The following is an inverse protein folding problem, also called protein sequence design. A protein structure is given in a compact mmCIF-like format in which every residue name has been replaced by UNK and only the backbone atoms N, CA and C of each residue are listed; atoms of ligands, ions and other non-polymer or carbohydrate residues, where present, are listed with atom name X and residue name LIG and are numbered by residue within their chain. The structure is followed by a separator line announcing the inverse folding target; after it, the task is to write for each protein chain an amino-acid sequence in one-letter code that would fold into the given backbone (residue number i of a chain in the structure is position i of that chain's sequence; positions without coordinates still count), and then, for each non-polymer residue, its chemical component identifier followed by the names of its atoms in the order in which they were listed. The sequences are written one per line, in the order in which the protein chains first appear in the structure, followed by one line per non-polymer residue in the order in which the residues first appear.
data_IF_729509468475
#
_entry.id   IF_729509468475
#
_cell.length_a   1.000
_cell.length_b   1.000
_cell.length_c   1.000
_cell.angle_alpha   90.00
_cell.angle_beta   90.00
_cell.angle_gamma   90.00
#
_symmetry.space_group_name_H-M   'P 1'
#
loop_
_entity.id
_entity.type
_entity.pdbx_description
1 polymer ?
#
# COMPACT_ATOMS: atom_id res chain seq x y z
N UNK A 1 45.70 -47.91 -30.19
CA UNK A 1 44.91 -47.67 -29.38
C UNK A 1 44.98 -46.80 -28.27
N UNK A 2 45.08 -45.73 -28.54
CA UNK A 2 45.01 -44.47 -27.53
C UNK A 2 44.29 -44.32 -26.50
N UNK A 3 44.08 -44.32 -25.13
CA UNK A 3 43.12 -44.42 -24.04
C UNK A 3 42.94 -43.28 -23.93
N UNK A 4 41.92 -42.36 -24.53
CA UNK A 4 41.49 -40.94 -23.94
C UNK A 4 41.59 -40.88 -22.39
N UNK A 5 42.29 -40.19 -21.55
CA UNK A 5 42.17 -40.38 -20.47
C UNK A 5 40.78 -39.22 -20.07
N UNK A 6 39.94 -40.21 -19.71
CA UNK A 6 39.03 -38.89 -19.51
C UNK A 6 39.27 -38.30 -18.29
N UNK A 7 39.40 -36.62 -18.06
CA UNK A 7 39.70 -35.88 -16.82
C UNK A 7 38.18 -36.14 -15.97
N UNK A 8 38.47 -37.04 -14.46
CA UNK A 8 37.84 -37.19 -13.95
C UNK A 8 37.66 -35.70 -12.72
N UNK A 9 36.52 -35.02 -13.22
CA UNK A 9 36.10 -33.77 -11.87
C UNK A 9 36.33 -34.68 -10.77
N UNK A 10 37.13 -33.98 -10.38
CA UNK A 10 37.37 -33.99 -8.70
C UNK A 10 36.33 -33.95 -8.01
N UNK A 11 36.44 -34.81 -6.52
CA UNK A 11 34.85 -35.35 -5.75
C UNK A 11 34.38 -34.02 -5.59
N UNK A 12 35.21 -32.85 -5.13
CA UNK A 12 35.13 -32.05 -4.72
C UNK A 12 34.01 -30.56 -5.53
N UNK A 13 34.70 -30.37 -6.69
CA UNK A 13 33.39 -29.74 -7.74
C UNK A 13 32.21 -30.64 -7.62
N UNK A 14 31.88 -31.93 -7.96
CA UNK A 14 30.62 -32.12 -7.88
C UNK A 14 29.89 -32.08 -6.32
N UNK A 15 30.63 -31.83 -5.16
CA UNK A 15 29.98 -31.38 -3.91
C UNK A 15 29.87 -30.11 -4.02
N UNK A 16 30.80 -29.35 -4.39
CA UNK A 16 30.14 -27.96 -4.32
C UNK A 16 28.80 -27.41 -5.09
N UNK A 17 28.71 -28.16 -6.47
CA UNK A 17 27.52 -28.31 -6.89
C UNK A 17 26.13 -28.61 -6.69
N UNK A 18 26.41 -29.53 -5.84
CA UNK A 18 25.28 -30.44 -4.88
C UNK A 18 25.24 -29.29 -3.38
N UNK A 19 25.60 -28.76 -3.27
CA UNK A 19 25.56 -27.33 -1.92
C UNK A 19 25.27 -26.52 -2.60
N UNK A 20 25.44 -25.95 -4.05
CA UNK A 20 24.54 -24.91 -4.91
C UNK A 20 23.14 -24.98 -4.94
N UNK A 21 23.16 -26.11 -5.80
CA UNK A 21 21.25 -26.81 -5.82
C UNK A 21 20.53 -27.04 -4.39
N UNK A 22 20.81 -27.18 -3.64
CA UNK A 22 20.61 -27.11 -2.15
C UNK A 22 20.28 -26.12 -1.71
N UNK A 23 21.10 -24.94 -1.87
CA UNK A 23 21.02 -23.50 -1.37
C UNK A 23 20.10 -23.06 -2.56
N UNK A 24 20.31 -23.59 -3.10
CA UNK A 24 19.38 -22.72 -4.33
C UNK A 24 17.23 -23.17 -4.20
N UNK A 25 17.35 -24.27 -3.88
CA UNK A 25 16.33 -24.74 -3.25
C UNK A 25 15.58 -24.44 -2.11
N UNK A 26 16.55 -24.38 -1.22
CA UNK A 26 16.37 -23.84 0.03
C UNK A 26 15.74 -22.27 0.23
N UNK A 27 16.45 -21.47 -0.75
CA UNK A 27 16.04 -19.95 -1.23
C UNK A 27 14.39 -19.87 -1.91
N UNK A 28 14.28 -21.01 -3.04
CA UNK A 28 13.12 -20.88 -3.37
C UNK A 28 11.50 -21.12 -2.83
N UNK A 29 12.08 -21.88 -1.93
CA UNK A 29 11.39 -22.62 -0.83
C UNK A 29 10.89 -21.21 -0.08
N UNK A 30 11.98 -20.64 0.85
CA UNK A 30 11.58 -19.62 1.30
C UNK A 30 11.40 -18.55 0.86
N UNK A 31 10.82 -18.22 -0.54
CA UNK A 31 10.61 -17.11 -0.81
C UNK A 31 9.69 -17.36 -1.58
N UNK A 32 9.01 -18.64 -1.52
CA UNK A 32 7.64 -18.84 -2.06
C UNK A 32 6.85 -18.90 -0.47
N UNK A 33 7.25 -19.11 0.64
CA UNK A 33 6.57 -19.15 1.92
C UNK A 33 6.21 -17.70 2.04
N UNK A 34 7.16 -16.82 1.85
CA UNK A 34 7.15 -15.44 2.34
C UNK A 34 5.84 -14.76 1.19
N UNK A 35 6.03 -15.39 0.01
CA UNK A 35 4.88 -14.91 -0.83
C UNK A 35 3.44 -15.40 -0.43
N UNK A 36 3.16 -16.40 -0.09
CA UNK A 36 2.10 -17.17 0.48
C UNK A 36 1.69 -16.53 1.62
N UNK A 37 2.48 -16.42 2.35
CA UNK A 37 2.41 -15.86 3.74
C UNK A 37 1.70 -14.46 3.28
N UNK A 38 2.64 -13.69 2.82
CA UNK A 38 1.93 -12.34 2.07
C UNK A 38 0.44 -12.14 1.29
N UNK A 39 0.23 -13.07 0.58
CA UNK A 39 -0.73 -13.31 -0.67
C UNK A 39 -2.00 -13.72 0.62
N UNK A 40 -1.68 -14.40 1.38
CA UNK A 40 -2.85 -14.97 2.60
C UNK A 40 -3.25 -13.14 3.85
N UNK A 41 -2.09 -12.83 4.36
CA UNK A 41 -1.93 -11.77 4.66
C UNK A 41 -2.91 -10.66 4.14
N UNK A 42 -2.27 -10.19 2.74
CA UNK A 42 -3.44 -9.47 1.91
C UNK A 42 -4.78 -10.12 1.48
N UNK A 43 -5.02 -10.95 1.41
CA UNK A 43 -6.25 -12.15 1.35
C UNK A 43 -7.25 -12.04 2.15
N UNK A 44 -6.48 -11.93 3.53
CA UNK A 44 -7.37 -11.69 4.93
C UNK A 44 -7.82 -10.39 4.86
N UNK A 45 -7.31 -9.28 4.26
CA UNK A 45 -7.89 -8.15 4.82
C UNK A 45 -8.60 -7.66 3.27
N UNK A 46 -8.61 -8.09 2.53
CA UNK A 46 -9.47 -7.86 1.07
C UNK A 46 -10.93 -7.66 1.24
N UNK A 47 -11.49 -7.20 2.06
CA UNK A 47 -12.81 -7.58 2.54
C UNK A 47 -13.59 -6.63 1.67
N UNK A 48 -13.02 -4.96 1.41
CA UNK A 48 -13.38 -4.00 0.66
C UNK A 48 -12.92 -3.75 -1.10
N UNK A 49 -13.51 -3.90 -1.56
CA UNK A 49 -12.86 -3.53 -3.46
C UNK A 49 -12.60 -2.11 -3.56
N UNK A 50 -11.21 -2.04 -3.56
CA UNK A 50 -10.47 -0.57 -3.63
C UNK A 50 -11.43 -0.44 -5.06
N UNK A 51 -11.77 1.46 -4.96
CA UNK A 51 -11.90 2.09 -6.33
C UNK A 51 -10.69 3.10 -6.24
N UNK A 52 -9.69 2.82 -7.39
CA UNK A 52 -8.53 3.88 -7.42
C UNK A 52 -9.10 5.16 -8.07
N UNK A 53 -9.00 6.28 -7.43
CA UNK A 53 -8.97 7.55 -8.02
C UNK A 53 -8.48 7.45 -9.46
N UNK A 54 -9.26 7.76 -10.69
CA UNK A 54 -8.77 7.43 -12.25
C UNK A 54 -8.16 9.51 -12.52
N UNK A 55 -7.32 8.73 -12.92
CA UNK A 55 -6.54 10.49 -13.26
C UNK A 55 -7.33 11.07 -13.89
N UNK A 56 -8.38 10.41 -14.91
CA UNK A 56 -9.03 11.29 -15.72
C UNK A 56 -10.09 12.06 -14.51
N UNK A 57 -10.16 11.42 -13.54
CA UNK A 57 -11.05 12.50 -12.35
C UNK A 57 -10.57 13.87 -12.07
N UNK A 58 -9.47 13.82 -11.97
CA UNK A 58 -8.44 14.74 -11.13
C UNK A 58 -7.87 16.02 -12.37
N UNK A 59 -8.10 15.15 -13.62
CA UNK A 59 -7.72 16.03 -14.58
C UNK A 59 -8.93 16.94 -15.15
N UNK A 60 -10.09 16.24 -14.47
CA UNK A 60 -11.45 17.13 -15.13
C UNK A 60 -11.53 17.94 -14.11
N UNK A 61 -11.48 17.42 -12.60
CA UNK A 61 -11.05 18.75 -11.84
C UNK A 61 -10.19 19.72 -11.55
N UNK A 62 -9.10 19.81 -12.04
CA UNK A 62 -8.14 20.66 -12.58
C UNK A 62 -8.27 21.81 -13.65
N UNK A 63 -9.22 21.09 -14.91
CA UNK A 63 -9.99 22.18 -15.58
C UNK A 63 -11.35 22.56 -14.66
N UNK A 64 -12.05 21.98 -14.32
CA UNK A 64 -13.10 22.75 -13.54
C UNK A 64 -12.98 23.65 -12.55
N UNK A 65 -11.78 23.61 -11.82
CA UNK A 65 -11.94 25.02 -11.02
C UNK A 65 -12.02 26.59 -11.68
N UNK A 66 -12.00 26.72 -12.77
CA UNK A 66 -12.39 28.09 -13.83
C UNK A 66 -14.01 28.16 -13.98
N UNK A 67 -14.36 27.06 -13.84
CA UNK A 67 -16.23 27.54 -14.68
C UNK A 67 -16.74 26.97 -12.82
N UNK A 68 -16.15 26.38 -11.94
CA UNK A 68 -16.69 25.71 -10.72
C UNK A 68 -16.66 27.17 -10.03
N UNK A 69 -16.29 28.01 -9.77
CA UNK A 69 -16.73 29.15 -8.72
C UNK A 69 -18.02 29.77 -8.25
N UNK A 70 -18.95 29.68 -9.49
CA UNK A 70 -20.62 29.71 -9.65
C UNK A 70 -21.30 28.57 -9.63
N UNK A 71 -20.61 27.77 -10.39
CA UNK A 71 -21.66 26.54 -10.47
C UNK A 71 -21.51 25.44 -8.65
N UNK A 72 -19.82 25.90 -7.83
CA UNK A 72 -19.98 25.38 -6.54
C UNK A 72 -20.63 26.28 -5.52
N UNK A 73 -20.92 27.49 -5.76
CA UNK A 73 -21.82 28.46 -4.83
C UNK A 73 -22.90 27.84 -4.69
N UNK A 74 -23.61 27.45 -6.38
CA UNK A 74 -24.83 27.06 -6.60
C UNK A 74 -25.46 25.49 -6.20
N UNK A 75 -24.82 24.78 -6.03
CA UNK A 75 -24.16 23.29 -5.31
C UNK A 75 -24.32 23.71 -3.74
N UNK A 76 -23.49 24.52 -3.27
CA UNK A 76 -23.06 24.52 -2.13
C UNK A 76 -24.77 25.14 -1.13
N UNK A 77 -25.16 25.89 -2.33
CA UNK A 77 -26.62 26.56 -1.79
C UNK A 77 -27.62 25.49 -1.90
N UNK A 78 -27.36 24.43 -2.90
CA UNK A 78 -28.59 23.49 -2.79
C UNK A 78 -28.12 22.28 -1.39
N UNK A 79 -27.26 22.16 -1.33
CA UNK A 79 -26.70 21.38 -0.26
C UNK A 79 -26.87 21.74 1.03
N UNK A 80 -26.90 23.47 1.19
CA UNK A 80 -27.49 23.86 3.02
C UNK A 80 -28.90 23.76 2.70
N UNK A 81 -29.62 23.87 1.12
CA UNK A 81 -31.01 23.36 1.44
C UNK A 81 -31.73 22.63 1.46
N UNK A 82 -30.79 21.80 1.12
CA UNK A 82 -31.07 19.79 1.66
C UNK A 82 -31.09 19.53 2.84
N UNK A 83 -29.71 20.11 3.39
CA UNK A 83 -29.54 20.04 5.32
C UNK A 83 -30.48 20.80 6.08
N UNK A 84 -30.95 22.11 5.44
CA UNK A 84 -32.19 22.45 5.92
C UNK A 84 -33.22 21.39 5.89
N UNK A 85 -33.57 20.82 5.23
CA UNK A 85 -34.98 20.30 5.09
C UNK A 85 -34.80 19.00 5.74
N UNK A 86 -33.50 18.44 6.06
CA UNK A 86 -33.47 17.49 6.14
C UNK A 86 -32.95 17.36 7.81
N UNK A 87 -32.33 18.64 8.44
CA UNK A 87 -31.86 18.21 9.81
C UNK A 87 -32.29 19.73 11.08
N UNK A 88 -33.38 20.32 9.74
CA UNK A 88 -33.26 21.99 11.19
C UNK A 88 -34.25 21.67 11.69
N UNK A 89 -35.09 20.36 12.34
CA UNK A 89 -36.19 20.78 13.07
C UNK A 89 -34.97 19.91 14.28
N UNK A 90 -34.63 19.19 13.96
CA UNK A 90 -33.71 18.54 15.13
C UNK A 90 -32.41 19.19 15.81
N UNK A 91 -32.07 20.08 14.86
CA UNK A 91 -31.16 21.04 15.20
C UNK A 91 -31.83 22.44 16.11
N UNK A 92 -32.85 22.60 15.64
CA UNK A 92 -33.51 23.78 16.67
C UNK A 92 -34.29 23.19 18.14
N UNK A 93 -34.61 22.27 17.86
CA UNK A 93 -35.50 21.07 18.88
C UNK A 93 -33.81 20.90 19.84
N UNK A 94 -32.76 20.55 19.56
CA UNK A 94 -31.56 20.55 20.28
C UNK A 94 -31.07 22.08 21.11
N UNK A 95 -31.24 22.82 20.37
CA UNK A 95 -31.01 24.56 20.40
C UNK A 95 -31.78 24.94 21.56
N UNK A 96 -33.05 24.61 21.47
CA UNK A 96 -34.23 25.48 22.16
C UNK A 96 -34.20 24.34 23.74
N UNK A 97 -34.13 23.04 23.80
CA UNK A 97 -33.95 22.29 24.57
C UNK A 97 -32.50 22.41 25.66
N UNK A 98 -31.57 22.77 25.12
CA UNK A 98 -30.22 23.17 25.60
C UNK A 98 -30.25 24.82 26.30
N UNK A 99 -30.97 25.58 25.72
CA UNK A 99 -30.51 26.79 25.78
C UNK A 99 -29.27 27.52 25.04
N UNK A 100 -28.94 26.78 23.88
CA UNK A 100 -27.86 27.66 23.37
C UNK A 100 -28.35 28.67 22.48
N UNK A 101 -27.30 30.19 23.15
CA UNK A 101 -28.17 30.91 22.51
C UNK A 101 -26.98 31.50 21.43
N UNK A 102 -25.50 31.22 21.56
CA UNK A 102 -24.63 31.62 20.58
C UNK A 102 -24.37 30.69 19.02
N UNK A 103 -25.32 29.88 18.96
CA UNK A 103 -25.53 29.44 17.32
C UNK A 103 -26.80 29.35 17.18
N UNK A 104 -26.85 29.99 15.82
CA UNK A 104 -27.81 29.63 14.93
C UNK A 104 -28.35 28.55 14.43
N UNK A 105 -29.39 27.84 13.87
CA UNK A 105 -29.66 26.62 13.32
C UNK A 105 -29.04 26.82 12.13
N UNK A 106 -28.98 28.06 11.13
CA UNK A 106 -27.70 28.17 10.27
C UNK A 106 -26.42 27.82 10.37
N UNK A 107 -25.78 28.17 11.19
CA UNK A 107 -24.37 28.47 11.78
C UNK A 107 -24.37 26.52 12.23
N UNK A 108 -25.20 25.80 12.46
CA UNK A 108 -24.67 24.41 12.39
C UNK A 108 -25.03 23.62 11.29
N UNK A 109 -26.00 24.30 10.60
CA UNK A 109 -26.05 23.51 8.81
C UNK A 109 -24.80 23.62 7.98
N UNK A 110 -24.16 25.10 8.27
CA UNK A 110 -23.10 25.65 7.86
C UNK A 110 -21.74 24.65 8.24
N UNK A 111 -21.81 23.82 9.30
CA UNK A 111 -21.17 23.46 9.98
C UNK A 111 -21.25 21.31 9.66
N UNK A 112 -22.12 21.51 9.57
CA UNK A 112 -22.65 20.20 9.07
C UNK A 112 -22.39 19.83 7.03
N UNK A 113 -22.20 21.08 6.64
CA UNK A 113 -22.10 21.27 5.44
C UNK A 113 -20.46 20.77 5.12
N UNK A 114 -19.66 20.54 6.05
CA UNK A 114 -18.38 20.00 5.95
C UNK A 114 -18.03 18.49 6.93
N UNK A 115 -19.29 18.02 7.07
CA UNK A 115 -19.11 16.83 7.74
C UNK A 115 -19.54 15.40 6.31
N UNK A 116 -19.16 14.73 6.34
CA UNK A 116 -19.25 13.56 5.22
C UNK A 116 -20.69 13.55 5.52
N UNK A 117 -21.37 12.79 4.19
CA UNK A 117 -22.83 13.34 4.65
C UNK A 117 -23.52 11.48 4.84
N UNK A 118 -22.73 10.53 4.75
CA UNK A 118 -22.93 9.41 5.67
C UNK A 118 -22.92 9.56 7.43
N UNK A 119 -21.85 10.87 8.13
CA UNK A 119 -21.77 11.07 9.49
C UNK A 119 -22.63 12.10 9.64
N UNK A 120 -23.33 12.85 9.22
CA UNK A 120 -23.93 13.88 9.16
C UNK A 120 -25.17 13.49 10.74
N UNK A 121 -25.88 12.71 9.64
CA UNK A 121 -27.05 12.24 10.79
C UNK A 121 -26.80 12.02 12.80
N UNK A 122 -25.35 11.23 12.65
CA UNK A 122 -25.01 10.97 13.98
C UNK A 122 -23.95 12.05 14.82
N UNK A 123 -23.22 13.02 13.27
CA UNK A 123 -23.01 14.37 14.10
C UNK A 123 -24.18 15.06 15.00
N UNK A 124 -25.21 14.77 14.31
CA UNK A 124 -26.52 15.45 15.07
C UNK A 124 -26.98 14.68 16.43
N UNK A 125 -27.48 13.48 16.18
CA UNK A 125 -27.49 12.35 17.33
C UNK A 125 -26.81 12.46 18.33
N UNK A 126 -25.47 12.72 18.26
CA UNK A 126 -24.34 12.00 18.99
C UNK A 126 -24.42 13.54 19.77
N UNK A 127 -24.30 14.70 19.37
CA UNK A 127 -24.23 16.22 19.92
C UNK A 127 -25.33 16.63 20.59
N UNK A 128 -26.64 16.04 20.12
CA UNK A 128 -28.46 16.09 21.46
C UNK A 128 -27.41 15.50 22.30
N UNK A 129 -26.78 13.77 22.45
CA UNK A 129 -26.75 12.73 23.64
C UNK A 129 -25.91 13.65 24.16
N UNK A 130 -24.88 13.96 23.41
CA UNK A 130 -23.86 14.68 24.43
C UNK A 130 -23.93 16.17 25.03
N UNK A 131 -24.92 17.26 24.67
CA UNK A 131 -25.63 17.46 25.27
C UNK A 131 -25.92 17.54 26.80
N UNK A 132 -26.80 16.61 26.59
CA UNK A 132 -27.76 15.78 28.07
C UNK A 132 -27.25 15.34 28.55
N UNK A 133 -26.11 14.61 28.40
CA UNK A 133 -25.04 14.08 29.23
C UNK A 133 -24.06 15.17 30.19
N UNK A 134 -23.72 15.70 29.13
CA UNK A 134 -22.71 16.86 29.71
C UNK A 134 -23.24 18.00 30.62
N UNK A 135 -24.91 18.27 30.20
CA UNK A 135 -25.32 19.29 31.06
C UNK A 135 -26.08 18.82 32.17
N UNK A 136 -26.99 17.34 32.14
CA UNK A 136 -26.68 16.76 33.31
C UNK A 136 -25.77 16.57 34.48
N UNK A 137 -24.34 16.22 34.28
CA UNK A 137 -23.21 16.53 34.55
C UNK A 137 -23.23 17.76 35.55
N UNK A 138 -23.16 18.61 34.79
CA UNK A 138 -22.71 20.01 35.16
C UNK A 138 -23.78 20.39 36.32
N UNK A 139 -24.77 20.32 35.50
CA UNK A 139 -26.05 21.03 36.90
C UNK A 139 -25.63 19.65 38.04
N UNK A 140 -25.62 18.57 38.13
CA UNK A 140 -25.25 17.65 39.32
C UNK A 140 -23.99 18.65 40.14
N UNK A 141 -23.34 18.55 39.45
CA UNK A 141 -21.95 19.63 39.91
C UNK A 141 -21.95 20.71 40.61
N UNK A 142 -23.20 21.83 40.08
CA UNK A 142 -23.49 22.66 40.44
C UNK A 142 -22.55 23.87 39.93
N UNK A 143 -21.82 23.61 39.05
CA UNK A 143 -20.89 24.29 38.23
C UNK A 143 -21.35 24.75 36.22
N UNK A 144 -22.83 24.29 36.02
CA UNK A 144 -23.64 24.56 35.00
C UNK A 144 -24.07 26.18 35.22
N UNK A 145 -23.24 26.41 34.05
CA UNK A 145 -23.46 28.34 33.98
C UNK A 145 -24.49 28.58 32.30
N UNK A 146 -24.87 29.34 31.93
CA UNK A 146 -25.64 29.96 30.64
C UNK A 146 -24.99 29.21 29.53
N UNK A 147 -23.29 29.58 29.54
CA UNK A 147 -22.52 29.01 28.56
C UNK A 147 -22.03 27.50 28.03
N UNK A 148 -22.42 26.90 29.22
CA UNK A 148 -21.67 25.67 29.66
C UNK A 148 -22.42 25.09 28.29
N UNK A 149 -23.49 24.49 27.79
CA UNK A 149 -23.92 24.42 26.45
C UNK A 149 -23.37 24.23 24.75
N UNK A 150 -23.17 26.01 25.27
CA UNK A 150 -22.29 26.32 24.59
C UNK A 150 -20.70 25.74 24.23
N UNK A 151 -19.87 25.61 25.28
CA UNK A 151 -18.70 25.16 25.28
C UNK A 151 -18.55 23.82 24.73
N UNK A 152 -19.70 23.09 25.67
CA UNK A 152 -20.24 21.63 25.39
C UNK A 152 -20.02 21.48 23.63
N UNK A 153 -20.91 22.22 23.21
CA UNK A 153 -20.81 22.20 21.46
C UNK A 153 -19.82 22.35 20.93
N UNK A 154 -19.15 23.21 21.36
CA UNK A 154 -17.32 23.64 20.54
C UNK A 154 -16.71 22.14 20.56
N UNK A 155 -16.67 21.93 22.16
CA UNK A 155 -16.15 20.97 22.36
C UNK A 155 -16.45 19.48 21.96
N UNK A 156 -17.48 19.28 21.68
CA UNK A 156 -18.62 18.17 20.70
C UNK A 156 -18.09 18.30 19.08
N UNK A 157 -18.36 19.23 18.71
CA UNK A 157 -17.60 20.16 17.35
C UNK A 157 -16.61 19.71 16.61
N UNK A 158 -15.23 19.93 17.68
CA UNK A 158 -13.87 19.71 17.76
C UNK A 158 -13.34 18.17 17.71
N UNK A 159 -14.45 17.92 18.96
CA UNK A 159 -13.76 16.11 19.16
C UNK A 159 -13.93 15.31 18.03
N UNK A 160 -15.25 15.62 17.46
CA UNK A 160 -15.92 14.88 15.98
C UNK A 160 -15.45 15.30 15.06
N UNK A 161 -14.42 16.11 14.73
CA UNK A 161 -13.83 16.46 13.52
C UNK A 161 -12.13 15.93 13.74
N UNK A 162 -11.80 15.89 14.52
CA UNK A 162 -10.70 15.01 14.86
C UNK A 162 -11.12 13.31 14.78
N UNK A 163 -11.88 13.05 15.32
CA UNK A 163 -12.58 11.39 15.06
C UNK A 163 -12.43 11.21 13.92
N UNK A 164 -13.32 11.89 12.69
CA UNK A 164 -13.47 11.59 11.24
C UNK A 164 -11.98 11.78 10.63
N UNK A 165 -10.90 13.31 11.00
CA UNK A 165 -9.71 12.83 10.47
C UNK A 165 -9.00 11.74 10.77
N UNK A 166 -8.75 11.19 12.06
CA UNK A 166 -8.24 10.29 12.66
C UNK A 166 -8.82 8.83 11.98
N UNK A 167 -9.98 8.25 11.51
CA UNK A 167 -10.86 7.53 10.75
C UNK A 167 -10.56 7.48 9.84
N UNK A 168 -10.19 8.74 8.52
CA UNK A 168 -9.56 9.10 7.47
C UNK A 168 -7.83 8.82 7.29
N UNK A 169 -7.32 8.81 8.29
CA UNK A 169 -5.98 8.58 8.42
C UNK A 169 -5.32 7.24 8.31
N UNK A 170 -6.87 6.64 9.44
CA UNK A 170 -6.84 5.22 9.47
C UNK A 170 -7.21 4.26 7.98
N UNK A 171 -7.63 4.68 7.34
CA UNK A 171 -8.03 4.48 6.04
C UNK A 171 -7.05 4.44 5.27
N UNK A 172 -6.13 5.47 5.22
CA UNK A 172 -5.26 5.83 3.91
C UNK A 172 -3.65 4.95 4.66
N UNK A 173 -3.87 4.55 5.82
CA UNK A 173 -2.87 4.17 6.50
C UNK A 173 -3.28 2.53 6.25
N UNK A 174 -4.24 2.07 6.64
CA UNK A 174 -4.63 0.72 5.91
C UNK A 174 -4.55 0.51 4.66
N UNK A 175 -4.90 1.26 3.85
CA UNK A 175 -4.78 1.34 2.27
C UNK A 175 -3.02 1.28 1.94
N UNK A 176 -2.09 2.32 2.52
CA UNK A 176 -0.80 2.06 2.56
C UNK A 176 -0.01 0.68 2.93
N UNK A 177 -0.54 0.38 4.25
CA UNK A 177 0.04 -1.44 4.09
C UNK A 177 -1.02 -2.44 3.47
N UNK A 178 -2.17 -2.06 2.61
CA UNK A 178 -2.31 -2.95 1.43
C UNK A 178 -1.27 -2.83 0.35
N UNK A 179 -0.55 -1.61 0.26
CA UNK A 179 0.15 -1.62 -0.83
C UNK A 179 1.53 -1.61 -0.94
N UNK A 180 2.02 -1.76 0.80
CA UNK A 180 3.44 -2.57 1.21
C UNK A 180 3.34 -3.78 0.94
N UNK A 181 2.02 -4.50 1.45
CA UNK A 181 2.31 -6.15 1.34
C UNK A 181 2.06 -6.33 -0.32
N UNK A 182 1.91 -6.06 -1.05
CA UNK A 182 1.96 -6.17 -2.65
C UNK A 182 3.03 -6.04 -3.32
N UNK A 183 4.13 -4.82 -2.78
CA UNK A 183 5.43 -5.00 -3.24
C UNK A 183 6.33 -5.30 -2.46
N UNK A 184 5.98 -6.25 -1.35
CA UNK A 184 6.96 -7.53 -0.34
C UNK A 184 6.19 -8.67 -1.30
N UNK A 185 5.00 -8.48 -2.04
CA UNK A 185 4.66 -9.92 -2.25
C UNK A 185 5.31 -9.92 -3.68
N UNK A 186 5.57 -8.93 -4.41
CA UNK A 186 6.17 -8.73 -5.76
C UNK A 186 7.18 -8.84 -6.24
N UNK A 187 8.36 -8.46 -4.96
CA UNK A 187 9.36 -8.81 -4.71
C UNK A 187 9.89 -10.14 -4.23
N UNK A 188 8.93 -10.93 -3.10
CA UNK A 188 9.78 -11.92 -3.09
C UNK A 188 9.38 -12.72 -4.64
N UNK A 189 7.82 -12.63 -5.26
CA UNK A 189 7.79 -13.48 -6.76
C UNK A 189 9.15 -13.52 -7.44
N UNK A 190 9.46 -12.38 -7.48
CA UNK A 190 10.66 -11.83 -8.60
C UNK A 190 12.18 -12.45 -7.89
N UNK A 191 12.55 -12.34 -6.88
CA UNK A 191 12.97 -13.54 -6.10
C UNK A 191 13.17 -14.69 -6.39
N UNK A 192 11.69 -15.36 -6.48
CA UNK A 192 11.90 -16.98 -6.48
C UNK A 192 11.70 -17.13 -8.03
N UNK A 193 11.31 -16.35 -9.04
CA UNK A 193 11.83 -16.66 -10.40
C UNK A 193 12.71 -16.45 -10.62
N UNK A 194 14.01 -15.43 -10.47
CA UNK A 194 15.45 -15.43 -10.91
C UNK A 194 16.15 -16.51 -9.50
N UNK A 195 15.41 -17.10 -8.47
CA UNK A 195 16.25 -18.71 -8.15
C UNK A 195 15.94 -20.17 -8.87
N UNK A 196 14.80 -19.67 -9.39
CA UNK A 196 14.75 -20.96 -10.56
C UNK A 196 15.02 -20.64 -12.02
N UNK A 197 15.91 -19.58 -12.41
CA UNK A 197 16.30 -19.09 -13.34
C UNK A 197 17.91 -19.51 -13.30
N UNK A 198 18.65 -19.74 -12.50
CA UNK A 198 19.54 -20.17 -11.93
C UNK A 198 20.26 -21.16 -12.18
N UNK A 199 19.61 -22.39 -11.87
CA UNK A 199 20.02 -23.87 -12.40
C UNK A 199 19.82 -23.52 -14.03
N UNK A 200 18.37 -23.71 -14.32
CA UNK A 200 18.36 -23.65 -16.08
C UNK A 200 19.81 -22.55 -16.57
N UNK A 201 20.01 -21.52 -16.26
CA UNK A 201 20.86 -21.00 -17.17
C UNK A 201 22.58 -21.79 -17.08
N UNK A 202 23.09 -22.61 -15.92
CA UNK A 202 23.96 -22.94 -15.44
C UNK A 202 24.25 -24.37 -16.51
N UNK A 203 22.71 -24.69 -17.05
CA UNK A 203 22.54 -26.18 -17.51
C UNK A 203 23.20 -25.66 -19.12
N UNK A 204 22.56 -24.40 -19.28
CA UNK A 204 22.69 -23.93 -20.94
C UNK A 204 24.10 -23.81 -20.82
N UNK A 205 24.71 -23.17 -19.89
CA UNK A 205 26.52 -22.82 -19.95
C UNK A 205 26.69 -24.44 -20.41
N UNK A 206 26.53 -25.37 -19.04
CA UNK A 206 27.29 -26.70 -19.52
C UNK A 206 27.05 -27.46 -21.09
N UNK A 207 25.94 -27.33 -21.37
CA UNK A 207 25.55 -28.00 -22.42
C UNK A 207 26.08 -27.29 -23.63
N UNK A 208 26.23 -25.72 -23.79
CA UNK A 208 26.91 -25.20 -24.76
C UNK A 208 28.39 -25.69 -24.77
N UNK A 209 29.15 -25.58 -23.49
CA UNK A 209 30.15 -25.65 -23.21
C UNK A 209 30.51 -27.59 -23.86
N UNK A 210 29.77 -28.11 -23.54
CA UNK A 210 29.82 -29.43 -24.16
C UNK A 210 29.86 -29.77 -25.41
N UNK A 211 28.71 -28.86 -26.16
CA UNK A 211 29.08 -29.27 -27.48
C UNK A 211 30.15 -27.83 -28.26
N UNK A 212 30.61 -27.17 -27.69
CA UNK A 212 31.88 -26.59 -28.13
C UNK A 212 33.15 -27.57 -28.00
N UNK A 213 33.53 -28.32 -26.78
CA UNK A 213 34.26 -29.22 -26.98
C UNK A 213 33.94 -30.46 -27.87
N UNK A 214 32.53 -30.85 -28.64
CA UNK A 214 32.65 -32.15 -29.53
C UNK A 214 32.53 -31.29 -30.65
N UNK A 215 32.56 -30.05 -30.93
CA UNK A 215 32.66 -29.49 -32.11
C UNK A 215 34.02 -29.17 -32.01
N UNK A 216 35.13 -29.23 -31.23
CA UNK A 216 36.66 -28.81 -31.31
C UNK A 216 37.55 -30.32 -31.05
N UNK A 217 36.77 -31.26 -31.09
CA UNK A 217 37.10 -32.81 -30.37
C UNK A 217 37.07 -33.23 -31.49
N UNK A 218 36.27 -33.32 -33.09
CA UNK A 218 36.34 -33.85 -33.61
C UNK A 218 37.58 -34.02 -34.70
N UNK A 219 38.47 -34.93 -34.90
CA UNK A 219 39.82 -35.13 -35.58
C UNK A 219 39.31 -34.54 -37.13
N UNK A 220 39.99 -33.78 -37.51
CA UNK A 220 40.46 -33.09 -38.58
C UNK A 220 40.55 -34.66 -39.41
N UNK A 221 39.61 -35.24 -40.32
CA UNK A 221 39.50 -36.22 -41.09
C UNK A 221 40.55 -36.02 -42.29
N UNK A 222 41.86 -36.44 -42.42
CA UNK A 222 42.65 -36.00 -42.79
C UNK A 222 42.36 -36.40 -44.48
N UNK A 223 41.84 -35.09 -45.28
CA UNK A 223 41.46 -34.82 -46.54
C UNK A 223 41.93 -35.90 -47.64
N UNK A 224 41.83 -36.94 -47.92
CA UNK A 224 42.49 -37.55 -49.31
C UNK A 224 42.86 -36.35 -50.18
N UNK A 225 44.57 -36.90 -50.48
CA UNK A 225 45.17 -36.09 -51.39
C UNK A 225 45.06 -36.19 -52.50
N UNK A 226 44.87 -34.89 -52.37
CA UNK A 226 44.20 -34.68 -54.58
C UNK A 226 45.05 -33.56 -54.96
N UNK A 227 45.67 -33.47 -55.33
CA UNK A 227 46.41 -32.82 -56.23
C UNK A 227 46.54 -31.53 -56.71
N UNK A 228 47.57 -31.00 -57.52
CA UNK A 228 48.17 -29.68 -57.27
C UNK A 228 47.28 -29.19 -58.48
N UNK A 229 46.56 -27.67 -58.44
CA UNK A 229 46.23 -27.32 -59.26
C UNK A 229 46.05 -25.30 -58.98
N UNK A 230 47.45 -24.85 -59.60
CA UNK A 230 47.48 -23.31 -60.68
C UNK A 230 46.54 -22.42 -59.33
N UNK A 231 47.19 -21.20 -58.83
CA UNK A 231 46.34 -20.15 -58.39
C UNK A 231 46.03 -19.39 -59.19
N UNK A 232 44.49 -18.90 -59.25
CA UNK A 232 43.70 -17.49 -59.26
C UNK A 232 43.34 -16.82 -58.19
N UNK A 233 44.40 -15.41 -58.76
CA UNK A 233 44.37 -14.56 -58.27
C UNK A 233 42.75 -13.83 -58.21
N UNK A 234 42.00 -13.21 -56.54
CA UNK A 234 41.29 -11.85 -56.24
C UNK A 234 41.25 -12.10 -54.97
N UNK A 235 40.94 -10.53 -54.10
CA UNK A 235 41.00 -9.37 -54.22
C UNK A 235 40.82 -9.19 -52.69
N UNK A 236 41.51 -7.87 -52.76
CA UNK A 236 41.28 -7.24 -51.07
C UNK A 236 40.12 -6.49 -51.32
N UNK A 237 39.25 -6.74 -49.88
CA UNK A 237 38.26 -6.02 -49.25
C UNK A 237 38.57 -5.79 -47.86
N UNK A 238 38.58 -4.39 -46.92
CA UNK A 238 39.33 -4.13 -45.92
C UNK A 238 38.27 -4.84 -44.65
N UNK A 239 38.87 -4.60 -43.48
CA UNK A 239 38.04 -4.55 -42.70
C UNK A 239 38.06 -2.63 -41.58
N UNK A 240 36.57 -2.61 -42.14
CA UNK A 240 36.14 -1.23 -41.32
C UNK A 240 36.16 -1.56 -39.74
N UNK A 241 37.03 -0.63 -38.98
CA UNK A 241 37.43 -0.26 -37.71
C UNK A 241 35.88 0.29 -37.19
N UNK A 242 35.28 -0.21 -36.36
CA UNK A 242 34.41 0.40 -35.49
C UNK A 242 34.75 0.30 -34.13
N UNK A 243 34.86 2.11 -33.74
CA UNK A 243 35.45 2.75 -32.63
C UNK A 243 34.88 2.17 -31.52
N UNK A 244 35.09 2.18 -30.19
CA UNK A 244 34.35 2.30 -29.04
C UNK A 244 34.21 3.13 -28.15
N UNK A 245 32.33 3.43 -28.27
CA UNK A 245 31.76 4.27 -28.22
C UNK A 245 31.79 4.35 -26.22
N UNK A 246 32.69 5.06 -25.52
CA UNK A 246 32.55 5.33 -24.51
C UNK A 246 31.47 5.90 -23.52
N UNK A 247 30.49 5.00 -22.89
CA UNK A 247 29.44 6.05 -21.93
C UNK A 247 30.00 5.83 -20.54
N UNK A 248 30.53 6.46 -19.92
CA UNK A 248 30.30 6.92 -18.59
C UNK A 248 29.37 7.67 -18.45
N UNK A 249 28.18 6.84 -17.31
CA UNK A 249 27.55 7.49 -16.64
C UNK A 249 27.72 7.25 -15.15
N UNK A 250 27.91 8.50 -14.79
CA UNK A 250 27.84 8.67 -13.02
C UNK A 250 26.89 8.82 -12.90
N UNK A 251 26.37 8.24 -11.63
CA UNK A 251 25.49 7.87 -10.29
C UNK A 251 26.13 7.99 -9.24
N UNK A 252 25.17 9.33 -8.36
CA UNK A 252 25.93 9.45 -7.33
C UNK A 252 25.13 8.88 -6.40
N UNK A 253 25.53 8.04 -5.53
CA UNK A 253 24.64 7.44 -4.62
C UNK A 253 25.04 8.21 -3.03
N UNK A 254 24.77 9.18 -2.90
CA UNK A 254 24.48 9.85 -1.44
C UNK A 254 23.62 8.54 -0.38
N UNK A 255 24.52 7.83 0.64
CA UNK A 255 24.09 6.57 1.44
C UNK A 255 23.58 7.79 3.02
N UNK A 256 22.67 7.70 3.19
CA UNK A 256 22.15 8.21 4.34
C UNK A 256 21.36 7.29 5.19
N UNK A 257 22.32 6.80 6.27
CA UNK A 257 21.60 5.87 6.83
C UNK A 257 20.84 6.07 8.11
N UNK A 258 19.72 5.78 8.16
CA UNK A 258 18.67 5.59 9.57
C UNK A 258 19.11 4.46 10.09
N UNK A 259 19.07 5.29 11.83
CA UNK A 259 19.49 4.76 13.08
C UNK A 259 18.25 3.51 13.47
N UNK A 260 18.80 2.49 13.70
CA UNK A 260 18.24 1.13 14.21
C UNK A 260 17.63 1.46 15.83
N UNK A 261 16.55 1.99 15.68
CA UNK A 261 15.66 1.96 17.50
C UNK A 261 14.82 0.63 17.59
N UNK A 262 15.45 -0.16 18.79
CA UNK A 262 14.59 -1.19 19.10
C UNK A 262 13.49 -1.58 19.42
N UNK A 263 12.87 -2.67 19.49
CA UNK A 263 11.61 -2.99 19.56
C UNK A 263 11.32 -3.01 20.86
N UNK A 264 10.02 -1.92 21.00
CA UNK A 264 9.43 -2.23 22.68
C UNK A 264 8.35 -3.31 22.77
N UNK A 265 8.24 -4.03 23.85
CA UNK A 265 7.13 -5.09 23.75
C UNK A 265 5.61 -5.05 23.75
N UNK A 266 5.25 -5.28 22.93
CA UNK A 266 3.84 -4.59 22.21
C UNK A 266 2.98 -5.57 24.01
N UNK A 267 2.57 -5.43 24.81
CA UNK A 267 1.45 -6.38 25.79
C UNK A 267 0.12 -6.06 24.86
N UNK A 268 -0.37 -7.34 24.64
CA UNK A 268 -1.42 -7.82 23.78
C UNK A 268 -2.57 -7.58 24.95
N UNK A 269 -3.07 -6.21 24.57
CA UNK A 269 -4.30 -5.66 24.59
C UNK A 269 -5.47 -6.54 24.08
N UNK A 270 -6.33 -6.90 24.75
CA UNK A 270 -7.47 -7.77 24.20
C UNK A 270 -8.43 -6.77 23.60
N UNK A 271 -8.66 -7.26 22.10
CA UNK A 271 -9.52 -6.72 21.51
C UNK A 271 -10.64 -6.90 21.45
N UNK A 272 -11.77 -5.76 22.06
CA UNK A 272 -13.26 -5.67 21.60
C UNK A 272 -13.48 -5.40 20.47
N UNK A 273 -14.90 -6.05 20.17
CA UNK A 273 -15.43 -6.10 18.67
C UNK A 273 -16.50 -5.51 18.94
N UNK A 274 -17.31 -4.57 18.09
CA UNK A 274 -18.49 -3.37 17.82
C UNK A 274 -19.33 -4.39 17.65
N UNK A 275 -20.76 -4.37 18.30
CA UNK A 275 -21.61 -5.45 18.48
C UNK A 275 -22.58 -5.64 17.02
N UNK A 276 -22.42 -4.43 16.48
CA UNK A 276 -23.14 -3.92 15.23
C UNK A 276 -22.52 -4.20 13.68
N UNK A 277 -21.36 -4.09 13.80
CA UNK A 277 -20.74 -4.05 12.55
C UNK A 277 -18.68 -5.06 12.91
N UNK A 278 -18.67 -5.84 13.87
CA UNK A 278 -18.22 -6.35 14.32
C UNK A 278 -16.70 -5.69 13.86
N UNK A 279 -16.16 -4.98 13.60
CA UNK A 279 -14.84 -3.89 13.89
C UNK A 279 -14.52 -4.17 15.23
N UNK A 280 -12.60 -4.46 15.58
CA UNK A 280 -12.48 -3.92 16.66
C UNK A 280 -12.20 -3.15 16.75
N UNK A 281 -12.43 -2.57 18.42
CA UNK A 281 -11.79 -1.64 19.00
C UNK A 281 -11.34 -1.42 20.24
N UNK A 282 -10.67 -0.48 20.82
CA UNK A 282 -9.89 -0.12 21.99
C UNK A 282 -11.34 -0.28 22.95
N UNK A 283 -10.91 -0.78 24.34
CA UNK A 283 -11.78 -1.10 24.93
C UNK A 283 -12.17 -0.01 25.88
N UNK A 284 -11.61 1.30 25.60
CA UNK A 284 -12.10 2.91 26.34
C UNK A 284 -12.65 3.38 25.37
N UNK A 285 -13.42 3.31 24.24
CA UNK A 285 -14.13 3.46 23.23
C UNK A 285 -15.20 3.66 23.76
N UNK A 286 -15.39 4.97 23.42
CA UNK A 286 -17.33 4.91 23.41
C UNK A 286 -18.21 4.94 22.52
N UNK A 287 -17.37 4.88 21.19
CA UNK A 287 -17.88 4.64 19.88
C UNK A 287 -17.50 4.36 18.78
N UNK A 288 -17.49 3.36 18.24
CA UNK A 288 -17.20 2.61 16.74
C UNK A 288 -16.80 3.50 16.23
N UNK A 289 -15.13 3.47 15.85
CA UNK A 289 -14.83 4.01 15.07
C UNK A 289 -15.33 4.01 13.68
N UNK A 290 -15.58 2.81 12.92
CA UNK A 290 -16.23 2.47 11.89
C UNK A 290 -17.94 2.70 11.68
N UNK A 291 -18.84 1.85 12.61
CA UNK A 291 -20.23 2.62 12.00
C UNK A 291 -20.68 3.55 13.39
N UNK A 292 -20.23 3.92 13.91
CA UNK A 292 -20.74 5.05 15.02
C UNK A 292 -21.80 5.01 15.93
N UNK A 293 -21.72 3.57 15.80
CA UNK A 293 -22.53 2.64 17.32
C UNK A 293 -21.56 2.88 18.65
N UNK A 294 -22.67 3.31 19.47
CA UNK A 294 -22.56 3.83 20.96
C UNK A 294 -21.91 2.19 21.68
N UNK A 295 -20.71 2.10 22.29
CA UNK A 295 -20.34 0.76 22.49
C UNK A 295 -20.46 1.40 24.33
N UNK A 296 -20.97 0.17 24.51
CA UNK A 296 -21.32 0.27 26.13
C UNK A 296 -20.54 -0.32 26.78
N UNK A 297 -19.29 0.87 27.08
CA UNK A 297 -18.31 0.89 28.36
C UNK A 297 -18.92 -0.18 29.50
N UNK A 298 -17.75 -1.09 29.76
CA UNK A 298 -18.21 -2.24 30.79
C UNK A 298 -17.22 -1.33 32.08
#
# INVERSE_FOLDING_TARGET
MSKQAVPQASGFTLLLMRAGHMAAIGFAILALLTFVGAMLYVGSRSGDSFKTPSFSKMQEEGELLRFSREESQAAAQEEIEQLNKQFREDIYEVIKTNGITQFTTDDIIRTLSNVPENRRSQWVKGWAAFLEDGMEHFKKSGTATPETATRLSNFYAGNFSRAIAKAEDAKVMAQAERISGISVGLGALIAFIVALLIPVLVQIERNTRAVRFALEGAPEEPAPAATKTKPVSSKAVEPTSVAPVAASTHVEAAATTPAETAPQPAAATAEAHCPQCATPHETEATFCGECGHKLATA
#
